data_IF_800385405981
#
_entry.id   IF_800385405981
#
_cell.length_a   1.000
_cell.length_b   1.000
_cell.length_c   1.000
_cell.angle_alpha   90.00
_cell.angle_beta   90.00
_cell.angle_gamma   90.00
#
_symmetry.space_group_name_H-M   'P 1'
#
loop_
_entity.id
_entity.type
_entity.pdbx_description
1 polymer ?
#
# COMPACT_ATOMS: atom_id res chain seq x y z
N UNK A 1 16.86 -4.65 -32.02
CA UNK A 1 15.35 -4.34 -31.64
C UNK A 1 15.32 -3.22 -30.80
N UNK A 2 14.96 -2.05 -30.61
CA UNK A 2 14.80 -0.75 -30.13
C UNK A 2 13.27 -0.94 -29.35
N UNK A 3 14.04 -1.05 -27.97
CA UNK A 3 12.76 -0.82 -27.19
C UNK A 3 11.95 -0.13 -26.88
N UNK A 4 10.80 0.04 -26.62
CA UNK A 4 9.72 1.57 -26.78
C UNK A 4 9.91 1.82 -25.57
N UNK A 5 10.49 2.89 -25.44
CA UNK A 5 10.89 3.54 -23.81
C UNK A 5 9.53 3.84 -22.90
N UNK A 6 8.09 4.13 -23.79
CA UNK A 6 7.06 4.55 -23.39
C UNK A 6 6.55 3.10 -22.28
N UNK A 7 6.76 2.11 -23.60
CA UNK A 7 5.92 0.96 -22.93
C UNK A 7 6.90 0.40 -21.74
N UNK A 8 7.92 0.37 -21.44
CA UNK A 8 8.89 0.06 -20.40
C UNK A 8 8.12 1.22 -19.48
N UNK A 9 8.25 2.20 -19.12
CA UNK A 9 7.87 3.54 -18.31
C UNK A 9 6.24 2.87 -17.90
N UNK A 10 5.28 2.30 -18.83
CA UNK A 10 4.04 1.85 -17.88
C UNK A 10 4.14 0.63 -17.55
N UNK A 11 4.93 -0.46 -17.59
CA UNK A 11 5.26 -1.16 -17.15
C UNK A 11 5.91 -1.16 -15.35
N UNK A 12 6.77 -0.03 -15.66
CA UNK A 12 7.66 0.08 -14.20
C UNK A 12 6.14 0.74 -13.04
N UNK A 13 5.24 1.58 -14.06
CA UNK A 13 4.45 2.56 -13.45
C UNK A 13 3.65 1.58 -12.60
N UNK A 14 2.71 0.22 -13.58
CA UNK A 14 2.00 -0.35 -12.92
C UNK A 14 2.80 -1.97 -11.94
N UNK A 15 3.66 -1.88 -12.40
CA UNK A 15 4.52 -2.85 -11.42
C UNK A 15 4.21 -2.18 -9.83
N UNK A 16 5.10 -1.18 -9.96
CA UNK A 16 4.65 -0.30 -8.71
C UNK A 16 3.65 -0.10 -8.11
N UNK A 17 2.32 0.68 -8.78
CA UNK A 17 1.25 0.20 -8.43
C UNK A 17 0.26 -0.85 -8.18
N UNK A 18 1.10 -2.01 -8.54
CA UNK A 18 0.23 -3.45 -7.97
C UNK A 18 0.96 -3.49 -6.76
N UNK A 19 2.11 -3.73 -6.61
CA UNK A 19 3.04 -3.83 -5.07
C UNK A 19 2.52 -3.08 -4.13
N UNK A 20 2.13 -1.73 -4.36
CA UNK A 20 1.39 -0.43 -3.45
C UNK A 20 0.23 -1.15 -3.18
N UNK A 21 -0.62 -1.73 -3.78
CA UNK A 21 -1.75 -2.12 -3.49
C UNK A 21 -2.41 -3.28 -2.74
N UNK A 22 -0.81 -4.62 -3.26
CA UNK A 22 -0.88 -5.60 -2.57
C UNK A 22 -0.40 -5.26 -1.06
N UNK A 23 0.51 -4.39 -0.67
CA UNK A 23 1.19 -4.02 0.56
C UNK A 23 -0.13 -3.03 1.62
N UNK A 24 -1.08 -2.45 0.91
CA UNK A 24 -2.33 -1.64 1.54
C UNK A 24 -3.27 -2.54 2.09
N UNK A 25 -3.39 -3.89 1.03
CA UNK A 25 -4.03 -4.95 1.60
C UNK A 25 -3.55 -5.87 2.48
N UNK A 26 -2.32 -6.28 2.44
CA UNK A 26 -1.53 -6.36 3.54
C UNK A 26 -1.65 -5.81 5.21
N UNK A 27 -1.97 -4.61 4.88
CA UNK A 27 -1.43 -4.02 6.04
C UNK A 27 -2.90 -3.66 6.93
N UNK A 28 -3.91 -4.02 6.06
CA UNK A 28 -5.50 -4.06 6.31
C UNK A 28 -5.69 -5.64 7.24
N UNK A 29 -5.09 -6.47 6.33
CA UNK A 29 -5.22 -7.82 6.92
C UNK A 29 -4.66 -7.93 8.74
N UNK A 30 -3.45 -7.52 8.29
CA UNK A 30 -2.67 -7.26 9.79
C UNK A 30 -3.38 -6.47 11.20
N UNK A 31 -4.28 -5.45 10.58
CA UNK A 31 -4.76 -4.98 11.25
C UNK A 31 -5.98 -5.54 12.07
N UNK A 32 -6.88 -6.08 11.11
CA UNK A 32 -7.35 -7.07 11.43
C UNK A 32 -7.55 -8.21 12.68
N UNK A 33 -6.42 -8.71 12.02
CA UNK A 33 -5.93 -9.91 13.07
C UNK A 33 -5.13 -8.95 14.57
N UNK A 34 -4.98 -7.95 14.24
CA UNK A 34 -4.60 -7.29 16.01
C UNK A 34 -5.69 -6.68 16.57
N UNK A 35 -6.48 -6.41 15.78
CA UNK A 35 -7.64 -5.69 16.36
C UNK A 35 -8.21 -7.05 17.17
N UNK A 36 -8.39 -7.97 16.50
CA UNK A 36 -9.07 -9.62 16.86
C UNK A 36 -8.34 -10.02 18.27
N UNK A 37 -6.82 -9.48 18.50
CA UNK A 37 -5.72 -10.33 19.78
C UNK A 37 -6.06 -8.85 20.70
N UNK A 38 -6.37 -7.93 20.33
CA UNK A 38 -6.46 -7.07 21.26
C UNK A 38 -8.34 -7.21 21.99
N UNK A 39 -9.20 -7.53 20.88
CA UNK A 39 -10.75 -7.81 21.64
C UNK A 39 -10.38 -9.10 22.60
N UNK A 40 -9.69 -9.98 22.34
CA UNK A 40 -9.68 -11.11 23.15
C UNK A 40 -8.54 -11.22 23.83
N UNK A 41 -7.61 -9.98 24.86
CA UNK A 41 -6.67 -9.89 25.09
C UNK A 41 -7.71 -9.52 26.76
N UNK A 42 -7.26 -10.28 28.17
CA UNK A 42 -7.82 -10.10 29.75
C UNK A 42 -7.13 -8.66 30.66
N UNK A 43 -6.43 -8.41 29.86
CA UNK A 43 -5.69 -7.30 30.61
C UNK A 43 -5.64 -6.15 30.23
N UNK A 44 -5.31 -5.03 31.15
CA UNK A 44 -5.37 -3.49 29.94
C UNK A 44 -3.94 -3.15 29.23
N UNK A 45 -2.83 -3.85 29.93
CA UNK A 45 -1.41 -3.30 29.11
C UNK A 45 -1.64 -4.45 27.32
N UNK A 46 -2.11 -5.55 27.69
CA UNK A 46 -1.98 -6.27 26.55
C UNK A 46 -2.88 -5.62 24.93
N UNK A 47 -4.34 -5.03 25.74
CA UNK A 47 -5.17 -4.36 25.15
C UNK A 47 -4.31 -2.35 24.79
N UNK A 48 -3.78 -2.01 25.86
CA UNK A 48 -3.10 -0.99 25.14
C UNK A 48 -1.57 -1.29 23.88
N UNK A 49 -1.22 -2.26 24.15
CA UNK A 49 0.06 -2.73 23.44
C UNK A 49 -0.49 -2.93 21.71
N UNK A 50 -1.42 -3.59 21.92
CA UNK A 50 -2.23 -3.81 20.63
C UNK A 50 -2.92 -2.44 20.06
N UNK A 51 -3.03 -1.65 20.54
CA UNK A 51 -3.60 -0.52 20.19
C UNK A 51 -2.75 0.39 19.32
N UNK A 52 -1.42 0.39 20.26
CA UNK A 52 -0.98 0.93 19.70
C UNK A 52 0.27 0.37 18.46
N UNK A 53 0.09 -1.45 18.44
CA UNK A 53 0.69 -1.75 16.74
C UNK A 53 -0.48 -1.56 15.99
N UNK A 54 -1.73 -1.06 15.95
CA UNK A 54 -2.80 -0.84 15.03
C UNK A 54 -2.57 0.88 14.81
N UNK A 55 -2.42 1.38 15.96
CA UNK A 55 -1.80 3.09 15.54
C UNK A 55 -0.45 2.73 14.35
N UNK A 56 0.14 2.47 14.91
CA UNK A 56 1.64 2.48 14.02
C UNK A 56 1.40 2.03 12.14
N UNK A 57 0.62 0.60 12.50
CA UNK A 57 0.32 0.10 11.10
C UNK A 57 -0.87 0.91 10.41
N UNK A 58 -1.54 1.41 10.86
CA UNK A 58 -2.59 2.39 10.52
C UNK A 58 -1.78 3.90 9.62
N UNK A 59 -0.71 4.76 10.50
CA UNK A 59 0.29 4.94 9.76
C UNK A 59 1.16 5.30 8.87
N UNK A 60 1.65 3.27 8.87
CA UNK A 60 1.96 3.02 7.78
C UNK A 60 1.50 3.28 6.41
N UNK A 61 0.50 2.50 6.67
CA UNK A 61 -0.78 2.41 5.84
C UNK A 61 -0.76 3.55 4.97
N UNK A 62 -0.84 4.72 5.71
CA UNK A 62 -1.40 5.81 4.84
C UNK A 62 -0.41 6.23 4.10
N UNK A 63 1.02 5.85 4.82
CA UNK A 63 2.52 6.32 3.95
C UNK A 63 2.27 5.22 2.11
N UNK A 64 1.75 4.23 2.55
CA UNK A 64 1.79 3.22 1.42
C UNK A 64 0.55 3.62 0.42
N UNK A 65 -0.45 3.80 0.82
CA UNK A 65 -1.64 4.85 0.08
C UNK A 65 -1.48 6.20 -0.68
N UNK A 66 -0.28 7.04 0.06
CA UNK A 66 0.46 8.05 -0.94
C UNK A 66 1.32 7.65 -1.88
N UNK A 67 1.93 6.24 -1.24
CA UNK A 67 2.94 5.97 -2.96
C UNK A 67 2.54 5.38 -4.07
N UNK A 68 0.91 4.47 -3.59
CA UNK A 68 0.04 3.85 -4.81
C UNK A 68 -1.04 5.12 -5.32
N UNK A 69 -1.04 6.21 -4.39
CA UNK A 69 -1.53 6.91 -5.71
C UNK A 69 -0.57 8.01 -6.44
N UNK A 70 0.69 8.24 -5.94
CA UNK A 70 1.76 8.71 -6.95
C UNK A 70 1.88 7.36 -8.07
N UNK A 71 2.08 6.40 -7.70
CA UNK A 71 2.27 5.09 -8.40
C UNK A 71 0.84 5.48 -9.73
N UNK A 72 -0.25 5.47 -9.34
CA UNK A 72 -1.19 5.86 -10.52
C UNK A 72 -1.06 6.79 -11.27
N UNK A 73 -0.86 7.92 -10.93
CA UNK A 73 -0.33 9.41 -11.56
C UNK A 73 0.59 8.90 -12.48
N UNK A 74 1.64 8.31 -12.23
CA UNK A 74 2.57 7.51 -13.16
C UNK A 74 2.37 6.47 -13.89
N UNK A 75 1.19 5.74 -13.98
CA UNK A 75 0.53 5.49 -14.80
C UNK A 75 -0.21 6.44 -15.76
N UNK A 76 -0.97 7.08 -15.62
CA UNK A 76 -1.41 7.76 -16.04
C UNK A 76 -0.53 8.92 -17.15
N UNK A 77 0.15 9.39 -16.62
CA UNK A 77 1.46 10.39 -17.35
C UNK A 77 1.88 9.31 -18.48
N UNK A 78 2.42 8.41 -18.06
CA UNK A 78 3.01 7.38 -19.16
C UNK A 78 2.10 7.15 -20.82
N UNK A 79 1.13 6.47 -19.97
CA UNK A 79 0.10 6.00 -21.34
C UNK A 79 -0.47 7.69 -21.92
N UNK A 80 -0.40 8.93 -20.90
CA UNK A 80 -0.94 9.64 -21.72
C UNK A 80 0.21 10.55 -22.84
N UNK A 81 1.46 10.17 -22.58
CA UNK A 81 2.83 10.30 -23.34
C UNK A 81 2.57 9.20 -24.38
N UNK A 82 2.47 8.19 -24.65
CA UNK A 82 2.31 7.25 -25.21
C UNK A 82 1.51 7.29 -26.44
N UNK A 83 0.05 8.06 -26.37
CA UNK A 83 -0.98 8.46 -27.28
C UNK A 83 -0.88 9.71 -27.70
N UNK A 84 0.31 10.19 -27.48
CA UNK A 84 0.03 12.12 -27.36
C UNK A 84 1.02 11.43 -29.09
#
# INVERSE_FOLDING_TARGET
MVINKDVVAINEALDRFSKASESVGYADGSIAEVMSERDNANNLDDKEAYSNMIERTDAMKAMIKDDQAKAREDVIRAFAHYYS
#
